data_IF_430251822243
#
_entry.id   IF_430251822243
#
_cell.length_a   1.000
_cell.length_b   1.000
_cell.length_c   1.000
_cell.angle_alpha   90.00
_cell.angle_beta   90.00
_cell.angle_gamma   90.00
#
_symmetry.space_group_name_H-M   'P 1'
#
loop_
_entity.id
_entity.type
_entity.pdbx_description
1 polymer ?
#
# COMPACT_ATOMS: atom_id res chain seq x y z
N UNK A 1 16.90 34.31 25.19
CA UNK A 1 16.30 33.59 26.06
C UNK A 1 16.06 32.27 25.69
N UNK A 2 17.34 31.63 25.80
CA UNK A 2 17.89 30.29 24.89
C UNK A 2 17.76 29.12 25.51
N UNK A 3 18.23 28.89 26.93
CA UNK A 3 18.71 27.25 27.54
C UNK A 3 17.65 26.94 28.74
N UNK A 4 17.81 28.07 29.63
CA UNK A 4 16.70 27.91 31.03
C UNK A 4 15.45 27.66 30.41
N UNK A 5 14.47 28.40 29.88
CA UNK A 5 13.36 28.58 29.66
C UNK A 5 12.94 26.57 28.71
N UNK A 6 13.96 26.32 28.12
CA UNK A 6 13.83 25.09 27.06
C UNK A 6 13.62 24.08 28.11
N UNK A 7 14.67 24.19 29.07
CA UNK A 7 14.73 22.84 30.52
C UNK A 7 13.35 23.18 31.24
N UNK A 8 13.15 24.18 31.63
CA UNK A 8 12.05 24.33 32.72
C UNK A 8 10.91 23.62 31.80
N UNK A 9 10.73 23.86 30.56
CA UNK A 9 9.34 23.21 29.72
C UNK A 9 9.49 21.88 29.31
N UNK A 10 11.18 21.26 29.65
CA UNK A 10 11.61 19.84 28.92
C UNK A 10 10.44 19.21 29.38
N UNK A 11 10.02 18.76 30.95
CA UNK A 11 9.37 17.77 31.29
C UNK A 11 8.12 17.57 30.61
N UNK A 12 7.11 18.92 29.85
CA UNK A 12 6.71 18.79 28.98
C UNK A 12 6.41 18.16 27.57
N UNK A 13 7.37 18.93 27.09
CA UNK A 13 7.97 19.14 25.93
C UNK A 13 8.67 17.61 25.50
N UNK A 14 9.51 16.98 26.08
CA UNK A 14 9.90 15.60 25.78
C UNK A 14 9.11 14.85 25.41
N UNK A 15 8.08 14.55 26.30
CA UNK A 15 6.64 13.86 26.44
C UNK A 15 6.09 13.89 24.65
N UNK A 16 5.97 14.92 24.60
CA UNK A 16 4.81 15.50 23.58
C UNK A 16 5.49 15.03 22.17
N UNK A 17 6.85 15.34 22.03
CA UNK A 17 7.80 15.13 21.35
C UNK A 17 8.18 13.98 20.86
N UNK A 18 8.12 12.81 21.67
CA UNK A 18 7.93 11.80 22.22
C UNK A 18 7.09 10.79 21.20
N UNK A 19 6.23 11.08 21.90
CA UNK A 19 4.59 10.44 21.19
C UNK A 19 4.94 10.90 19.47
N UNK A 20 5.17 12.16 19.17
CA UNK A 20 4.99 12.41 18.09
C UNK A 20 5.61 11.61 17.14
N UNK A 21 7.25 11.67 17.30
CA UNK A 21 7.74 11.22 16.81
C UNK A 21 7.55 9.36 16.70
N UNK A 22 7.09 8.78 17.58
CA UNK A 22 6.49 7.32 17.79
C UNK A 22 5.32 7.36 16.95
N UNK A 23 4.01 7.94 16.83
CA UNK A 23 3.44 8.39 15.68
C UNK A 23 3.43 8.40 14.71
N UNK A 24 4.70 9.00 14.17
CA UNK A 24 5.54 9.43 13.03
C UNK A 24 5.79 7.96 12.34
N UNK A 25 6.57 7.46 13.32
CA UNK A 25 7.12 6.19 12.47
C UNK A 25 6.35 5.09 12.62
N UNK A 26 4.73 5.43 13.15
CA UNK A 26 3.76 4.09 12.95
C UNK A 26 3.50 4.54 11.69
N UNK A 27 2.84 5.41 11.08
CA UNK A 27 2.46 6.43 10.13
C UNK A 27 3.62 5.87 8.81
N UNK A 28 4.68 6.24 8.80
CA UNK A 28 5.73 5.61 8.11
C UNK A 28 5.66 4.31 7.88
N UNK A 29 5.56 3.22 8.38
CA UNK A 29 5.34 1.94 8.54
C UNK A 29 4.23 1.58 7.54
N UNK A 30 3.28 2.38 8.29
CA UNK A 30 1.66 2.16 7.24
C UNK A 30 1.33 2.48 6.31
N UNK A 31 2.67 3.83 5.46
CA UNK A 31 1.80 4.12 4.45
C UNK A 31 2.67 3.37 3.40
N UNK A 32 4.41 2.11 3.90
CA UNK A 32 5.14 1.45 3.43
C UNK A 32 4.33 0.09 3.13
N UNK A 33 3.33 -0.42 4.48
CA UNK A 33 2.71 -1.64 3.96
C UNK A 33 1.79 -1.47 3.03
N UNK A 34 0.84 -0.32 3.31
CA UNK A 34 -0.26 0.16 2.42
C UNK A 34 0.22 0.66 0.43
N UNK A 35 1.65 0.59 0.56
CA UNK A 35 1.61 0.45 -0.85
C UNK A 35 3.00 -0.28 -1.34
N UNK A 36 3.08 -1.34 -0.51
CA UNK A 36 3.89 -2.69 -1.26
C UNK A 36 2.95 -3.33 -1.78
N UNK A 37 3.29 -3.74 -2.61
CA UNK A 37 3.17 -4.41 -4.23
C UNK A 37 3.56 -5.79 -4.57
N UNK A 38 5.16 -5.67 -3.51
CA UNK A 38 5.46 -7.27 -3.30
C UNK A 38 4.88 -8.50 -3.61
N UNK A 39 4.25 -8.70 -2.41
CA UNK A 39 3.67 -9.59 -2.05
C UNK A 39 2.43 -10.44 -2.87
N UNK A 40 1.80 -9.32 -3.70
CA UNK A 40 0.77 -9.75 -4.44
C UNK A 40 1.26 -10.16 -5.93
N UNK A 41 2.47 -9.45 -6.89
CA UNK A 41 3.34 -10.02 -7.65
C UNK A 41 4.06 -11.28 -7.34
N UNK A 42 4.41 -11.59 -6.23
CA UNK A 42 4.96 -12.50 -5.93
C UNK A 42 3.60 -14.06 -5.80
N UNK A 43 2.49 -13.48 -5.26
CA UNK A 43 1.22 -14.29 -5.68
C UNK A 43 0.98 -14.59 -6.86
N UNK A 44 1.12 -13.57 -7.67
CA UNK A 44 0.53 -13.68 -9.31
C UNK A 44 1.77 -14.64 -10.32
N UNK A 45 3.02 -14.78 -9.61
CA UNK A 45 4.16 -15.71 -10.42
C UNK A 45 4.20 -16.96 -9.78
N UNK A 46 3.33 -17.34 -8.45
CA UNK A 46 3.13 -18.65 -8.44
C UNK A 46 1.74 -19.03 -9.04
N UNK A 47 0.76 -18.26 -9.20
CA UNK A 47 -0.57 -18.31 -9.96
C UNK A 47 0.00 -19.03 -11.20
N UNK A 48 0.92 -18.01 -12.05
CA UNK A 48 1.41 -18.54 -13.10
C UNK A 48 1.96 -20.02 -13.45
N UNK A 49 2.57 -20.20 -12.08
CA UNK A 49 3.52 -21.23 -12.18
C UNK A 49 2.69 -22.58 -12.16
N UNK A 50 1.66 -22.47 -11.17
CA UNK A 50 0.50 -23.25 -11.28
C UNK A 50 0.09 -23.88 -12.38
N UNK A 51 -0.57 -22.59 -13.48
CA UNK A 51 -1.34 -22.81 -14.52
C UNK A 51 -0.21 -23.43 -15.43
N UNK A 52 1.02 -23.09 -15.57
CA UNK A 52 2.47 -23.81 -16.64
C UNK A 52 2.87 -25.38 -16.01
N UNK A 53 2.24 -25.85 -14.69
CA UNK A 53 2.57 -26.92 -13.98
C UNK A 53 0.71 -27.90 -14.46
N UNK A 54 -0.15 -27.21 -15.03
CA UNK A 54 -1.63 -27.33 -14.88
C UNK A 54 -2.46 -28.36 -13.70
N UNK A 55 -1.99 -27.39 -12.85
CA UNK A 55 -2.28 -27.81 -11.37
C UNK A 55 -3.55 -26.88 -11.38
N UNK A 56 -3.65 -26.20 -12.23
CA UNK A 56 -4.70 -25.24 -12.46
C UNK A 56 -5.69 -24.70 -13.84
N UNK A 57 -6.72 -24.40 -14.66
CA UNK A 57 -7.10 -24.23 -15.72
C UNK A 57 -7.37 -22.77 -16.16
N UNK A 58 -7.18 -22.08 -17.29
CA UNK A 58 -7.31 -20.82 -17.87
C UNK A 58 -8.54 -20.03 -17.16
N UNK A 59 -9.57 -20.92 -16.66
CA UNK A 59 -10.53 -20.06 -16.33
C UNK A 59 -10.65 -19.74 -14.98
N UNK A 60 -9.62 -21.05 -14.08
CA UNK A 60 -9.28 -20.70 -12.99
C UNK A 60 -8.74 -19.45 -12.47
N UNK A 61 -7.18 -19.67 -13.33
CA UNK A 61 -6.00 -18.59 -13.68
C UNK A 61 -6.89 -17.43 -13.82
N UNK A 62 -7.61 -17.17 -14.61
CA UNK A 62 -8.31 -15.50 -14.86
C UNK A 62 -8.69 -15.47 -13.64
N UNK A 63 -9.99 -16.09 -13.26
CA UNK A 63 -10.46 -15.89 -12.20
C UNK A 63 -9.52 -15.42 -10.73
N UNK A 64 -8.47 -16.26 -10.10
CA UNK A 64 -7.85 -16.06 -9.66
C UNK A 64 -6.99 -14.60 -9.62
N UNK A 65 -6.62 -14.71 -11.01
CA UNK A 65 -5.63 -13.64 -11.42
C UNK A 65 -6.62 -12.22 -11.37
N UNK A 66 -7.62 -12.39 -11.30
CA UNK A 66 -8.75 -10.95 -11.17
C UNK A 66 -8.66 -10.30 -9.74
N UNK A 67 -8.92 -11.44 -8.67
CA UNK A 67 -8.50 -10.70 -7.57
C UNK A 67 -7.22 -10.04 -7.17
N UNK A 68 -6.21 -10.72 -7.65
CA UNK A 68 -4.72 -10.16 -7.55
C UNK A 68 -4.54 -8.83 -7.98
N UNK A 69 -5.20 -8.94 -9.20
CA UNK A 69 -5.14 -7.57 -10.28
C UNK A 69 -6.07 -6.45 -9.26
N UNK A 70 -7.10 -6.99 -8.76
CA UNK A 70 -7.63 -5.91 -7.97
C UNK A 70 -7.15 -5.16 -6.67
N UNK A 71 -6.51 -6.06 -6.14
CA UNK A 71 -5.51 -5.50 -5.02
C UNK A 71 -4.35 -4.44 -5.46
N UNK A 72 -3.73 -5.04 -6.32
CA UNK A 72 -2.81 -4.14 -7.00
C UNK A 72 -3.39 -2.52 -7.58
N UNK A 73 -4.76 -2.49 -7.55
CA UNK A 73 -5.38 -1.56 -7.62
C UNK A 73 -5.19 -0.64 -6.60
N UNK A 74 -6.12 -1.32 -5.75
CA UNK A 74 -5.86 -0.65 -4.16
C UNK A 74 -4.77 -0.37 -4.12
N UNK A 75 -3.51 -1.37 -3.77
CA UNK A 75 -1.89 -0.57 -3.57
C UNK A 75 -1.79 0.41 -4.54
N UNK A 76 -1.79 0.78 -5.68
CA UNK A 76 -2.01 2.04 -6.39
C UNK A 76 -2.96 3.37 -6.29
N UNK A 77 -3.95 3.18 -5.73
CA UNK A 77 -4.74 3.99 -4.99
C UNK A 77 -4.36 4.98 -3.87
N UNK A 78 -3.94 3.82 -3.24
CA UNK A 78 -2.87 3.91 -2.11
C UNK A 78 -1.43 5.38 -2.44
N UNK A 79 -0.74 4.85 -3.29
CA UNK A 79 0.31 5.58 -4.12
C UNK A 79 -0.33 6.54 -4.65
N UNK A 80 -1.08 6.73 -4.96
CA UNK A 80 -1.59 8.00 -5.44
C UNK A 80 -2.37 8.75 -4.56
N UNK A 81 -3.06 8.54 -3.51
CA UNK A 81 -3.25 9.44 -2.34
C UNK A 81 -1.96 9.50 -1.36
N UNK A 82 -1.15 9.03 -1.78
CA UNK A 82 0.26 9.65 -0.68
C UNK A 82 1.13 9.96 -1.81
N UNK A 83 0.62 10.79 -3.09
CA UNK A 83 1.36 11.59 -3.76
C UNK A 83 2.87 10.41 -4.43
N UNK A 84 3.20 9.14 -3.85
CA UNK A 84 3.95 8.38 -4.63
C UNK A 84 3.79 8.18 -6.00
N UNK A 85 4.89 7.84 -7.09
CA UNK A 85 5.11 7.54 -8.46
C UNK A 85 4.52 6.41 -8.54
N UNK A 86 3.52 6.17 -9.14
CA UNK A 86 2.85 4.60 -9.86
C UNK A 86 3.84 4.30 -11.13
N UNK A 87 3.99 3.14 -11.37
CA UNK A 87 4.58 2.35 -12.46
C UNK A 87 3.56 2.12 -13.43
N UNK A 88 3.56 2.59 -14.70
CA UNK A 88 2.41 2.57 -15.39
C UNK A 88 1.13 2.59 -16.50
N UNK A 89 1.46 4.24 -15.39
CA UNK A 89 -0.13 5.26 -15.83
C UNK A 89 -1.15 5.20 -15.16
N UNK A 90 -2.20 5.93 -15.82
CA UNK A 90 -3.49 5.52 -15.11
C UNK A 90 -4.20 4.59 -15.58
N UNK A 91 -4.65 3.42 -14.93
CA UNK A 91 -5.70 2.66 -15.74
C UNK A 91 -6.89 3.01 -15.51
N UNK A 92 -7.42 3.17 -17.22
CA UNK A 92 -8.70 3.55 -17.50
C UNK A 92 -9.51 2.14 -17.13
N UNK A 93 -10.23 2.51 -16.56
CA UNK A 93 -11.03 1.52 -15.52
C UNK A 93 -12.29 1.77 -16.28
N UNK A 94 -12.59 1.00 -17.44
CA UNK A 94 -13.76 1.11 -18.23
C UNK A 94 -14.99 1.00 -17.11
N UNK A 95 -15.90 2.04 -16.81
CA UNK A 95 -16.91 2.06 -15.70
C UNK A 95 -17.91 0.86 -16.50
N UNK A 96 -17.95 -0.36 -15.72
CA UNK A 96 -19.04 -0.88 -16.35
C UNK A 96 -20.56 0.27 -16.36
N UNK A 97 -21.70 0.23 -17.30
CA UNK A 97 -22.40 0.84 -17.35
C UNK A 97 -23.45 0.00 -16.94
N UNK A 98 -24.22 0.64 -15.43
CA UNK A 98 -25.11 -0.24 -14.95
C UNK A 98 -26.29 -0.09 -15.75
N UNK A 99 -26.70 -0.91 -16.82
CA UNK A 99 -27.85 -1.30 -17.54
C UNK A 99 -29.22 -1.53 -16.78
N UNK A 100 -29.69 -0.37 -16.83
CA UNK A 100 -31.57 -0.13 -16.55
C UNK A 100 -31.90 -0.71 -17.87
#
# INVERSE_FOLDING_TARGET
MGLLSNILFFPITGPVAGIRWSLNKVLAVAEQELTDDTPIKQDLMELQMQLELGDIDDDEYVAREAVLMQRLREVRAWKERLGQPTAGGPVRVARETDDE
#
